data_IF_001530677274
#
_entry.id   IF_001530677274
#
_cell.length_a   1.000
_cell.length_b   1.000
_cell.length_c   1.000
_cell.angle_alpha   90.00
_cell.angle_beta   90.00
_cell.angle_gamma   90.00
#
_symmetry.space_group_name_H-M   'P 1'
#
loop_
_entity.id
_entity.type
_entity.pdbx_description
1 polymer ?
#
# COMPACT_ATOMS: atom_id res chain seq x y z
N UNK A 1 3.58 -17.12 16.17
CA UNK A 1 2.71 -15.66 15.71
C UNK A 1 1.61 -16.44 14.56
N UNK A 2 1.77 -17.45 14.16
CA UNK A 2 0.74 -18.16 12.79
C UNK A 2 -0.75 -18.26 13.90
N UNK A 3 -0.14 -18.62 14.97
CA UNK A 3 -1.30 -19.41 15.98
C UNK A 3 -2.41 -18.30 16.32
N UNK A 4 -1.42 -17.33 16.55
CA UNK A 4 -2.44 -15.61 17.11
C UNK A 4 -3.19 -15.31 16.46
N UNK A 5 -2.63 -15.26 14.96
CA UNK A 5 -3.78 -14.47 14.12
C UNK A 5 -4.74 -15.35 13.97
N UNK A 6 -4.70 -16.44 13.69
CA UNK A 6 -5.97 -17.79 13.38
C UNK A 6 -6.59 -17.65 14.44
N UNK A 7 -6.23 -17.71 15.52
CA UNK A 7 -7.07 -17.58 17.27
C UNK A 7 -7.71 -16.20 16.84
N UNK A 8 -6.96 -15.41 16.29
CA UNK A 8 -8.08 -13.95 16.74
C UNK A 8 -9.38 -14.17 15.55
N UNK A 9 -8.55 -14.81 14.50
CA UNK A 9 -10.12 -14.97 13.49
C UNK A 9 -11.14 -15.72 13.41
N UNK A 10 -10.80 -16.86 14.18
CA UNK A 10 -11.64 -17.74 14.85
C UNK A 10 -12.66 -17.19 15.98
N UNK A 11 -12.27 -16.34 16.67
CA UNK A 11 -12.65 -15.48 17.63
C UNK A 11 -13.68 -14.63 17.30
N UNK A 12 -13.41 -13.98 16.11
CA UNK A 12 -13.62 -12.36 15.88
C UNK A 12 -14.79 -12.51 14.29
N UNK A 13 -14.05 -13.91 13.83
CA UNK A 13 -15.30 -13.70 12.43
C UNK A 13 -16.52 -13.90 12.51
N UNK A 14 -17.33 -14.75 13.18
CA UNK A 14 -18.56 -14.83 13.97
C UNK A 14 -19.21 -13.09 13.56
N UNK A 15 -19.01 -12.31 14.13
CA UNK A 15 -19.11 -10.41 14.37
C UNK A 15 -19.48 -10.41 12.62
N UNK A 16 -18.81 -10.46 11.89
CA UNK A 16 -18.95 -10.10 10.69
C UNK A 16 -20.98 -10.16 9.90
N UNK A 17 -21.54 -11.26 10.50
CA UNK A 17 -22.58 -12.08 10.25
C UNK A 17 -23.74 -11.02 10.10
N UNK A 18 -23.88 -9.65 11.20
CA UNK A 18 -24.51 -8.85 11.37
C UNK A 18 -24.36 -7.50 10.83
N UNK A 19 -23.16 -7.44 9.73
CA UNK A 19 -22.64 -6.12 9.10
C UNK A 19 -23.22 -6.36 7.44
N UNK A 20 -23.63 -5.12 6.67
CA UNK A 20 -23.92 -4.95 5.42
C UNK A 20 -22.27 -4.42 4.97
N UNK A 21 -21.71 -4.96 4.04
CA UNK A 21 -20.65 -4.45 3.16
C UNK A 21 -20.36 -3.36 1.98
N UNK A 22 -20.33 -2.41 2.29
CA UNK A 22 -20.25 -1.37 1.41
C UNK A 22 -18.91 -1.40 0.76
N UNK A 23 -19.18 -1.94 -0.97
CA UNK A 23 -17.57 -1.09 -1.31
C UNK A 23 -17.43 -0.31 -2.16
N UNK A 24 -16.70 0.26 -2.14
CA UNK A 24 -16.67 1.63 -2.83
C UNK A 24 -15.27 1.15 -3.24
N UNK A 25 -15.70 1.17 -4.90
CA UNK A 25 -14.33 0.84 -5.44
C UNK A 25 -14.23 1.79 -6.69
N UNK A 26 -13.31 2.42 -7.62
CA UNK A 26 -12.81 2.18 -9.10
C UNK A 26 -12.46 1.61 -9.72
N UNK A 27 -12.78 1.03 -10.68
CA UNK A 27 -12.51 -0.22 -11.62
C UNK A 27 -12.07 0.37 -12.94
N UNK A 28 -10.95 0.07 -13.45
CA UNK A 28 -10.50 0.26 -14.82
C UNK A 28 -11.47 0.79 -15.70
N UNK A 29 -12.36 0.36 -15.98
CA UNK A 29 -13.74 0.26 -17.35
C UNK A 29 -14.82 1.44 -16.39
N UNK A 30 -14.94 1.51 -15.34
CA UNK A 30 -15.88 2.64 -15.00
C UNK A 30 -15.31 3.88 -14.42
N UNK A 31 -14.01 3.92 -14.34
CA UNK A 31 -12.94 5.29 -14.36
C UNK A 31 -13.58 6.22 -15.28
N UNK A 32 -14.36 7.75 -14.41
CA UNK A 32 -14.18 8.56 -15.59
C UNK A 32 -12.87 8.99 -15.95
N UNK A 33 -12.95 9.85 -16.91
CA UNK A 33 -11.16 10.57 -17.92
C UNK A 33 -10.45 10.68 -16.37
N UNK A 34 -9.42 10.06 -15.89
CA UNK A 34 -8.41 10.45 -15.62
C UNK A 34 -7.68 11.02 -15.92
N UNK A 35 -6.92 12.25 -15.41
CA UNK A 35 -5.50 12.86 -16.09
C UNK A 35 -4.36 11.71 -15.98
N UNK A 36 -3.98 11.33 -16.79
CA UNK A 36 -2.32 10.20 -17.27
C UNK A 36 -1.61 11.64 -16.97
N UNK A 37 -0.25 10.64 -16.24
CA UNK A 37 1.01 11.76 -16.83
C UNK A 37 1.41 11.36 -17.96
N UNK A 38 2.32 11.68 -18.86
CA UNK A 38 3.25 11.80 -19.90
C UNK A 38 4.18 9.73 -19.95
N UNK A 39 3.62 9.30 -20.21
CA UNK A 39 4.29 7.44 -20.31
C UNK A 39 3.33 7.11 -19.32
N UNK A 40 2.46 7.45 -18.63
CA UNK A 40 2.07 6.79 -17.47
C UNK A 40 0.58 6.67 -17.35
N UNK A 41 -0.09 5.62 -17.08
CA UNK A 41 -1.43 5.52 -16.92
C UNK A 41 -1.97 5.55 -15.87
N UNK A 42 -2.49 6.12 -14.80
CA UNK A 42 -2.95 6.30 -13.70
C UNK A 42 -4.01 5.44 -13.02
N UNK A 43 -4.61 4.46 -14.04
CA UNK A 43 -5.39 3.62 -13.91
C UNK A 43 -4.83 2.30 -13.91
N UNK A 44 -3.44 2.49 -14.00
CA UNK A 44 -2.33 1.14 -13.20
C UNK A 44 -2.85 0.94 -11.60
N UNK A 45 -3.14 2.18 -10.65
CA UNK A 45 -3.73 1.80 -9.83
C UNK A 45 -5.12 1.24 -9.13
N UNK A 46 -5.99 1.19 -10.65
CA UNK A 46 -7.44 0.94 -10.10
C UNK A 46 -7.31 -0.80 -10.22
N UNK A 47 -8.57 -1.21 -9.79
CA UNK A 47 -9.01 -3.06 -10.39
C UNK A 47 -9.04 -2.91 -11.72
N UNK A 48 -8.48 -4.28 -12.59
CA UNK A 48 -9.47 -4.39 -13.49
C UNK A 48 -10.74 -5.01 -13.44
N UNK A 49 -11.47 -5.46 -13.76
CA UNK A 49 -13.27 -5.55 -13.71
C UNK A 49 -13.08 -7.24 -13.20
N UNK A 50 -11.77 -8.17 -13.72
CA UNK A 50 -11.93 -9.21 -13.64
C UNK A 50 -11.32 -9.42 -11.87
N UNK A 51 -10.28 -8.47 -11.28
CA UNK A 51 -9.88 -7.98 -10.18
C UNK A 51 -10.89 -7.60 -8.83
N UNK A 52 -11.81 -6.99 -9.71
CA UNK A 52 -12.71 -6.40 -8.77
C UNK A 52 -13.85 -7.46 -8.15
N UNK A 53 -13.96 -8.49 -9.88
CA UNK A 53 -15.04 -10.04 -9.22
C UNK A 53 -14.48 -10.38 -8.61
N UNK A 54 -13.04 -10.49 -8.03
CA UNK A 54 -12.23 -11.80 -7.16
C UNK A 54 -12.27 -10.63 -5.66
N UNK A 55 -12.25 -9.84 -5.69
CA UNK A 55 -12.84 -8.68 -4.18
C UNK A 55 -14.29 -8.83 -3.79
N UNK A 56 -15.07 -9.04 -4.53
CA UNK A 56 -16.63 -9.64 -4.09
C UNK A 56 -16.68 -10.60 -3.87
N UNK A 57 -15.77 -11.85 -4.69
CA UNK A 57 -16.15 -13.04 -4.50
C UNK A 57 -15.51 -13.88 -3.52
N UNK A 58 -13.84 -12.53 -2.66
CA UNK A 58 -13.50 -12.72 -1.30
C UNK A 58 -14.59 -12.61 -0.31
N UNK A 59 -14.73 -11.21 -0.39
CA UNK A 59 -15.99 -10.92 0.37
C UNK A 59 -17.16 -11.58 0.91
N UNK A 60 -17.33 -12.38 -0.35
CA UNK A 60 -18.79 -13.21 -0.15
C UNK A 60 -18.91 -14.56 0.26
N UNK A 61 -17.53 -14.63 0.95
CA UNK A 61 -16.94 -15.78 1.90
C UNK A 61 -17.16 -15.73 3.28
N UNK A 62 -17.01 -14.63 3.38
CA UNK A 62 -17.01 -13.67 4.72
C UNK A 62 -18.34 -13.84 5.33
N UNK A 63 -19.37 -14.45 5.17
CA UNK A 63 -20.97 -14.68 6.10
C UNK A 63 -21.47 -13.27 6.14
N UNK A 64 -21.32 -12.40 5.47
CA UNK A 64 -21.83 -10.74 5.71
C UNK A 64 -23.45 -10.87 5.79
N UNK A 65 -24.46 -10.33 6.21
CA UNK A 65 -25.57 -10.09 6.03
C UNK A 65 -26.13 -9.74 4.77
N UNK A 66 -25.37 -8.53 3.86
CA UNK A 66 -25.72 -8.22 2.25
C UNK A 66 -24.31 -6.91 1.81
N UNK A 67 -24.06 -7.18 0.43
CA UNK A 67 -22.99 -6.70 0.05
C UNK A 67 -24.01 -5.54 -1.09
N UNK A 68 -23.21 -4.35 -0.97
CA UNK A 68 -23.64 -3.28 -1.86
C UNK A 68 -22.30 -2.34 -2.30
N UNK A 69 -22.57 -2.24 -3.87
CA UNK A 69 -21.54 -1.58 -4.19
C UNK A 69 -21.61 -0.48 -4.97
N UNK A 70 -20.43 0.16 -4.80
CA UNK A 70 -20.31 1.60 -5.52
C UNK A 70 -19.37 1.75 -6.06
N UNK A 71 -19.36 2.32 -7.67
CA UNK A 71 -18.51 2.11 -8.48
C UNK A 71 -17.88 3.51 -8.85
N UNK A 72 -18.36 4.61 -7.48
CA UNK A 72 -17.56 5.63 -7.45
C UNK A 72 -17.63 6.25 -5.80
N UNK A 73 -16.61 7.46 -5.54
CA UNK A 73 -16.95 7.91 -4.26
C UNK A 73 -18.30 8.81 -4.41
N UNK A 74 -18.29 9.53 -5.05
CA UNK A 74 -19.51 10.81 -5.15
C UNK A 74 -20.93 9.50 -5.35
N UNK A 75 -21.09 8.18 -6.48
CA UNK A 75 -22.18 7.54 -5.44
C UNK A 75 -22.68 7.05 -4.41
N UNK A 76 -21.31 6.87 -3.86
CA UNK A 76 -21.47 6.02 -2.40
C UNK A 76 -21.73 7.99 -1.24
N UNK A 77 -21.66 8.55 -1.43
CA UNK A 77 -21.31 9.68 -0.65
C UNK A 77 -23.01 10.62 -1.18
N UNK A 78 -23.61 10.54 -2.04
CA UNK A 78 -24.68 10.69 -2.39
C UNK A 78 -25.74 9.50 -1.61
N UNK A 79 -25.44 8.59 -2.23
CA UNK A 79 -26.32 7.64 -1.40
C UNK A 79 -26.32 7.91 0.15
N UNK A 80 -25.37 7.74 0.81
CA UNK A 80 -25.48 7.86 2.69
C UNK A 80 -26.14 9.21 2.74
N UNK A 81 -26.14 10.47 1.60
CA UNK A 81 -26.94 11.93 2.58
C UNK A 81 -27.78 11.69 2.27
N UNK A 82 -28.29 10.72 1.27
CA UNK A 82 -29.90 10.90 0.76
C UNK A 82 -30.60 9.63 1.64
N UNK A 83 -29.91 8.17 1.94
CA UNK A 83 -30.46 7.68 3.27
C UNK A 83 -30.33 7.86 4.35
N UNK A 84 -29.97 8.95 5.36
CA UNK A 84 -29.24 9.15 6.50
C UNK A 84 -29.97 8.28 7.57
N UNK A 85 -31.71 8.57 7.43
CA UNK A 85 -32.10 7.69 8.42
C UNK A 85 -32.08 6.25 8.84
N UNK A 86 -32.39 5.61 7.36
CA UNK A 86 -31.83 4.15 7.12
C UNK A 86 -30.47 3.59 7.66
N UNK A 87 -29.17 5.08 7.19
CA UNK A 87 -27.87 4.06 7.23
C UNK A 87 -27.53 3.95 8.89
N UNK A 88 -28.44 4.85 10.45
CA UNK A 88 -28.08 5.41 11.20
C UNK A 88 -28.52 4.05 11.84
N UNK A 89 -29.70 3.20 11.45
CA UNK A 89 -30.18 2.02 11.97
C UNK A 89 -29.26 0.63 11.50
N UNK A 90 -28.34 0.80 10.20
CA UNK A 90 -27.89 -0.16 9.70
C UNK A 90 -26.39 -0.45 10.26
N UNK A 91 -26.12 -1.97 10.55
CA UNK A 91 -24.57 -2.53 11.13
C UNK A 91 -23.81 -1.83 9.56
N UNK A 92 -23.49 -1.27 9.34
CA UNK A 92 -22.33 -1.58 7.81
C UNK A 92 -20.77 -1.61 8.05
N UNK A 93 -20.42 -1.38 7.40
CA UNK A 93 -18.94 -2.01 6.99
C UNK A 93 -18.48 -1.00 5.82
N UNK A 94 -17.83 -0.29 5.34
CA UNK A 94 -17.67 0.22 4.57
C UNK A 94 -15.76 -0.06 3.97
N UNK A 95 -15.55 -0.69 3.40
CA UNK A 95 -14.36 -0.74 2.32
C UNK A 95 -14.25 -0.03 1.51
N UNK A 96 -12.93 0.37 1.24
CA UNK A 96 -12.29 1.10 -0.20
C UNK A 96 -11.31 1.26 -0.69
N UNK A 97 -11.18 0.99 -1.77
CA UNK A 97 -10.17 0.90 -3.02
C UNK A 97 -10.34 2.14 -3.76
N UNK A 98 -11.14 2.99 -3.45
CA UNK A 98 -11.69 3.85 -4.39
C UNK A 98 -10.44 5.19 -4.04
N UNK A 99 -10.00 6.31 -5.56
CA UNK A 99 -9.09 6.55 -5.30
C UNK A 99 -9.02 7.89 -6.33
N UNK A 100 -9.97 8.45 -6.76
CA UNK A 100 -10.38 9.50 -7.79
C UNK A 100 -9.46 10.88 -7.20
N UNK A 101 -8.84 11.22 -8.47
CA UNK A 101 -8.37 12.35 -8.16
C UNK A 101 -6.17 12.52 -7.90
N UNK A 102 -5.75 13.29 -7.42
CA UNK A 102 -4.66 13.37 -7.49
C UNK A 102 -4.14 13.96 -5.40
N UNK A 103 -2.93 13.52 -6.00
CA UNK A 103 -2.10 14.29 -4.39
C UNK A 103 -2.62 13.13 -3.32
N UNK A 104 -1.66 13.41 -2.26
CA UNK A 104 -1.81 12.40 -0.63
C UNK A 104 -3.36 12.13 -0.42
N UNK A 105 -4.02 12.83 -0.19
CA UNK A 105 -5.31 12.68 -0.15
C UNK A 105 -6.35 11.71 -1.00
N UNK A 106 -6.77 11.47 -1.75
CA UNK A 106 -7.06 10.62 -3.11
C UNK A 106 -7.61 9.44 -2.02
N UNK A 107 -6.91 9.01 -1.25
CA UNK A 107 -6.93 7.81 -1.01
C UNK A 107 -8.23 7.83 0.40
N UNK A 108 -7.83 9.00 0.94
CA UNK A 108 -8.54 9.26 2.27
C UNK A 108 -9.67 9.91 2.54
N UNK A 109 -10.38 10.13 1.35
CA UNK A 109 -11.49 10.77 1.01
C UNK A 109 -12.66 9.84 1.88
N UNK A 110 -13.16 8.52 1.21
CA UNK A 110 -14.03 7.83 2.02
C UNK A 110 -13.94 7.55 3.34
N UNK A 111 -12.60 7.43 3.89
CA UNK A 111 -12.29 7.15 5.01
C UNK A 111 -12.58 8.41 5.88
N UNK A 112 -12.25 9.55 5.33
CA UNK A 112 -12.71 10.50 6.17
C UNK A 112 -14.33 11.18 6.17
N UNK A 113 -15.20 10.91 4.98
CA UNK A 113 -16.16 10.63 4.79
C UNK A 113 -17.35 9.57 5.71
N UNK A 114 -16.77 8.27 5.78
CA UNK A 114 -17.12 7.37 7.20
C UNK A 114 -16.59 7.95 8.26
N UNK A 115 -15.51 8.39 8.94
CA UNK A 115 -15.69 8.95 9.91
C UNK A 115 -16.24 10.76 10.49
N UNK A 116 -16.98 11.11 9.06
CA UNK A 116 -17.50 12.20 9.75
C UNK A 116 -19.67 11.91 10.26
N UNK A 117 -19.74 10.59 9.32
CA UNK A 117 -20.87 10.21 9.37
C UNK A 117 -20.83 9.08 10.77
N UNK A 118 -20.05 8.91 11.09
CA UNK A 118 -20.20 8.16 12.55
C UNK A 118 -19.86 6.46 11.87
N UNK A 119 -19.08 6.32 10.21
CA UNK A 119 -19.76 4.71 9.63
C UNK A 119 -18.67 3.80 9.90
N UNK A 120 -18.43 2.96 10.37
CA UNK A 120 -17.62 1.51 10.27
C UNK A 120 -16.81 1.80 9.15
N UNK A 121 -15.41 2.15 9.13
CA UNK A 121 -14.42 1.58 7.76
C UNK A 121 -13.05 0.94 7.67
N UNK A 122 -12.70 0.15 6.95
CA UNK A 122 -11.61 -1.06 6.95
C UNK A 122 -10.31 0.17 6.68
N UNK A 123 -9.72 -0.89 7.47
CA UNK A 123 -8.08 -0.19 7.32
C UNK A 123 -7.70 1.42 8.17
N UNK A 124 -6.85 1.88 7.94
CA UNK A 124 -6.08 3.09 9.07
C UNK A 124 -6.96 4.45 8.88
N UNK A 125 -6.30 5.15 9.62
CA UNK A 125 -7.67 6.61 9.29
C UNK A 125 -7.04 7.58 8.30
N UNK A 126 -7.93 8.64 8.10
CA UNK A 126 -7.57 9.17 6.78
C UNK A 126 -6.13 10.17 6.94
N UNK A 127 -6.06 10.39 8.18
CA UNK A 127 -4.40 11.16 8.25
C UNK A 127 -3.35 10.31 8.07
N UNK A 128 -3.50 9.33 8.62
CA UNK A 128 -2.43 7.69 7.90
C UNK A 128 -2.39 7.11 6.85
N UNK A 129 -3.18 7.35 5.96
CA UNK A 129 -3.61 7.14 4.64
C UNK A 129 -3.16 8.44 3.83
N UNK A 130 -3.07 9.60 3.97
CA UNK A 130 -2.42 10.07 3.53
C UNK A 130 -1.01 10.80 3.67
N UNK A 131 -0.74 10.53 5.14
CA UNK A 131 0.37 10.28 5.40
C UNK A 131 1.43 9.34 4.97
N UNK A 132 1.55 8.24 4.47
CA UNK A 132 1.73 6.85 3.94
C UNK A 132 1.71 7.30 2.48
N UNK A 133 0.68 8.02 2.19
CA UNK A 133 0.88 8.00 0.39
C UNK A 133 1.97 9.11 0.21
N UNK A 134 2.23 9.97 1.16
CA UNK A 134 2.95 11.43 1.16
C UNK A 134 4.63 10.18 1.40
N UNK A 135 5.01 9.80 0.73
CA UNK A 135 6.73 9.01 0.31
C UNK A 135 7.50 10.11 1.22
N UNK A 136 8.15 11.02 1.12
CA UNK A 136 8.96 12.29 1.64
C UNK A 136 8.75 12.04 3.30
N UNK A 137 7.76 12.65 3.64
CA UNK A 137 7.22 13.00 4.82
C UNK A 137 7.06 11.51 5.44
N UNK A 138 6.79 10.50 4.90
CA UNK A 138 6.49 9.26 5.69
C UNK A 138 8.53 8.90 6.01
N UNK A 139 8.81 9.01 4.87
CA UNK A 139 10.65 8.77 5.39
C UNK A 139 11.37 9.75 6.15
N UNK A 140 10.92 10.67 6.39
CA UNK A 140 11.44 11.60 7.13
C UNK A 140 10.80 11.34 8.81
N UNK A 141 9.72 10.68 9.42
CA UNK A 141 9.30 10.36 10.21
C UNK A 141 10.22 9.06 10.34
N UNK A 142 10.13 8.19 9.63
CA UNK A 142 11.11 7.01 10.06
C UNK A 142 12.29 6.98 10.48
N UNK A 143 13.03 8.36 9.35
CA UNK A 143 14.51 8.64 9.83
C UNK A 143 14.68 8.86 11.83
N UNK A 144 13.82 9.99 11.41
CA UNK A 144 13.51 10.80 12.77
C UNK A 144 13.85 9.63 14.14
N UNK A 145 13.14 8.85 13.84
CA UNK A 145 12.60 7.58 14.81
C UNK A 145 13.80 6.54 14.63
N UNK A 146 14.94 6.88 14.41
CA UNK A 146 16.24 6.01 13.65
C UNK A 146 15.86 4.65 13.43
N UNK A 147 14.94 4.42 12.51
CA UNK A 147 14.40 3.02 11.49
C UNK A 147 15.05 3.33 10.55
N UNK A 148 15.28 2.17 9.56
CA UNK A 148 16.29 2.32 8.83
C UNK A 148 16.29 2.44 7.73
N UNK A 149 16.32 3.53 7.12
CA UNK A 149 15.58 4.05 5.86
C UNK A 149 16.18 4.82 4.10
N UNK A 150 16.22 4.49 3.48
CA UNK A 150 17.69 5.02 2.35
C UNK A 150 17.32 6.88 2.72
N UNK A 151 18.73 7.18 2.76
CA UNK A 151 18.54 8.44 2.69
C UNK A 151 18.01 9.32 1.44
N UNK A 152 16.76 10.59 1.59
CA UNK A 152 16.28 10.50 0.77
C UNK A 152 16.07 12.06 0.95
N UNK A 153 16.27 12.91 -0.56
CA UNK A 153 16.02 13.89 -0.82
C UNK A 153 14.80 14.29 -2.03
N UNK A 154 14.00 16.17 -1.47
CA UNK A 154 12.65 16.08 -2.45
C UNK A 154 13.64 17.49 -3.20
N UNK A 155 13.00 16.86 -4.45
CA UNK A 155 12.48 18.27 -5.51
C UNK A 155 11.40 18.59 -6.13
N UNK A 156 11.02 19.99 -5.69
CA UNK A 156 9.58 20.78 -6.40
C UNK A 156 9.94 22.06 -6.67
N UNK A 157 10.59 22.16 -8.12
CA UNK A 157 11.19 23.46 -9.06
C UNK A 157 12.73 23.68 -8.53
N UNK A 158 12.86 23.29 -7.12
CA UNK A 158 14.30 23.30 -6.59
C UNK A 158 14.04 22.52 -5.49
N UNK A 159 16.24 22.11 -4.96
CA UNK A 159 16.16 21.00 -3.73
C UNK A 159 15.44 21.70 -2.08
N UNK A 160 14.48 21.45 -1.19
CA UNK A 160 13.90 21.56 -0.77
C UNK A 160 14.74 21.77 0.49
N UNK A 161 15.22 22.56 0.90
CA UNK A 161 16.20 23.67 2.04
C UNK A 161 17.62 23.36 1.42
N UNK A 162 17.65 23.23 0.02
CA UNK A 162 19.26 23.10 -0.59
C UNK A 162 19.59 21.35 -0.37
N UNK A 163 18.89 20.43 0.12
CA UNK A 163 19.38 19.28 0.16
C UNK A 163 19.51 18.82 -0.95
N UNK A 164 20.36 18.10 -1.55
CA UNK A 164 20.28 17.36 -2.44
C UNK A 164 21.47 15.93 -2.23
N UNK A 165 21.40 14.99 -3.17
CA UNK A 165 22.16 13.98 -3.47
C UNK A 165 23.49 14.06 -3.68
N UNK A 166 24.41 13.32 -1.97
CA UNK A 166 25.77 13.57 -2.60
C UNK A 166 26.25 13.16 -4.45
N UNK A 167 27.15 13.83 -4.80
CA UNK A 167 27.74 13.92 -6.31
C UNK A 167 27.68 12.11 -6.43
N UNK A 168 27.80 11.46 -7.32
CA UNK A 168 28.29 9.96 -7.51
C UNK A 168 27.34 9.50 -7.37
N UNK A 169 26.19 9.57 -6.23
CA UNK A 169 25.56 8.96 -5.23
C UNK A 169 24.26 8.05 -6.37
N UNK A 170 24.34 6.86 -6.22
CA UNK A 170 23.17 6.23 -6.71
C UNK A 170 21.87 6.67 -6.27
N UNK A 171 20.63 6.87 -6.98
CA UNK A 171 19.34 7.44 -6.27
C UNK A 171 18.42 6.99 -7.76
N UNK A 172 17.26 6.69 -6.61
CA UNK A 172 16.15 6.28 -7.86
C UNK A 172 15.10 6.86 -7.51
N UNK A 173 14.66 7.90 -8.56
CA UNK A 173 14.25 9.17 -8.50
C UNK A 173 12.49 8.44 -8.79
N UNK A 174 11.37 9.10 -7.95
CA UNK A 174 9.91 8.68 -7.79
C UNK A 174 8.92 9.74 -7.59
N UNK A 175 8.00 9.67 -7.99
CA UNK A 175 6.87 10.20 -7.83
C UNK A 175 6.60 10.41 -6.72
N UNK A 176 6.08 11.79 -5.48
CA UNK A 176 6.33 11.55 -4.39
C UNK A 176 4.16 11.00 -3.98
N UNK A 177 3.53 11.06 -4.58
CA UNK A 177 2.21 10.49 -4.29
C UNK A 177 1.91 9.10 -5.04
N UNK A 178 2.49 8.84 -5.92
CA UNK A 178 2.00 7.64 -7.08
C UNK A 178 2.61 6.35 -6.34
N UNK A 179 1.96 5.04 -6.48
CA UNK A 179 1.98 4.10 -6.27
C UNK A 179 1.93 2.91 -7.53
N UNK A 180 2.41 1.56 -7.77
CA UNK A 180 2.25 0.56 -8.95
C UNK A 180 3.14 1.42 -9.54
N UNK A 181 4.78 1.48 -9.13
CA UNK A 181 5.94 2.23 -10.19
C UNK A 181 5.62 3.14 -10.80
N UNK A 182 4.08 3.89 -10.64
CA UNK A 182 3.74 5.16 -11.87
C UNK A 182 5.04 6.37 -11.50
N UNK A 183 5.28 6.62 -12.77
CA UNK A 183 6.55 7.41 -12.68
C UNK A 183 8.05 7.04 -12.71
N UNK A 184 7.92 5.65 -12.03
CA UNK A 184 9.62 4.72 -12.71
C UNK A 184 9.61 4.22 -13.69
N UNK A 185 10.71 4.58 -14.49
CA UNK A 185 11.13 3.91 -15.53
C UNK A 185 12.69 3.53 -15.49
N UNK A 186 12.95 2.81 -16.64
CA UNK A 186 14.41 2.68 -16.85
C UNK A 186 15.36 3.46 -16.54
N UNK A 187 15.15 4.85 -16.47
CA UNK A 187 15.78 6.30 -16.48
C UNK A 187 15.66 6.70 -15.28
N UNK A 188 14.84 5.81 -14.26
CA UNK A 188 14.47 6.42 -12.70
C UNK A 188 15.80 6.26 -12.04
N UNK A 189 17.12 5.33 -12.14
CA UNK A 189 17.57 4.82 -11.74
C UNK A 189 18.93 5.87 -12.05
N UNK A 190 19.39 6.71 -11.44
CA UNK A 190 20.54 7.78 -11.76
C UNK A 190 21.80 7.77 -10.49
N UNK A 191 23.31 7.91 -11.35
CA UNK A 191 24.39 8.39 -10.74
C UNK A 191 24.19 9.89 -10.71
N UNK A 192 23.84 10.72 -9.19
CA UNK A 192 23.41 11.71 -9.74
C UNK A 192 24.72 13.02 -9.57
N UNK A 193 24.51 14.04 -10.12
CA UNK A 193 25.21 15.08 -11.05
C UNK A 193 24.73 16.04 -10.86
N UNK A 194 24.28 17.34 -10.55
CA UNK A 194 24.35 18.64 -10.63
C UNK A 194 23.74 19.06 -12.45
N UNK A 195 23.89 18.08 -13.12
CA UNK A 195 23.69 18.38 -14.62
C UNK A 195 22.60 17.33 -14.51
N UNK A 196 22.25 16.54 -13.52
CA UNK A 196 20.97 15.55 -13.63
C UNK A 196 19.77 16.12 -12.94
N UNK A 197 20.10 17.69 -12.40
CA UNK A 197 18.93 18.59 -12.07
C UNK A 197 18.03 19.22 -12.92
N UNK A 198 18.74 18.84 -14.51
CA UNK A 198 17.54 19.03 -15.61
C UNK A 198 16.70 18.18 -16.01
N UNK A 199 17.35 16.95 -15.97
CA UNK A 199 16.46 15.87 -16.25
C UNK A 199 15.20 15.66 -14.61
N UNK A 200 15.98 15.51 -13.75
CA UNK A 200 14.78 15.85 -12.33
C UNK A 200 13.89 17.10 -12.23
N UNK A 201 14.25 18.21 -12.90
CA UNK A 201 13.00 19.06 -13.49
C UNK A 201 12.28 18.51 -14.21
N UNK A 202 12.37 18.14 -15.57
CA UNK A 202 11.52 17.39 -16.52
C UNK A 202 10.64 16.77 -15.56
N UNK A 203 11.31 15.48 -15.19
CA UNK A 203 10.29 14.76 -14.34
C UNK A 203 9.39 15.22 -12.96
N UNK A 204 9.62 16.45 -12.62
CA UNK A 204 8.50 17.02 -11.66
C UNK A 204 8.02 17.93 -12.21
N UNK A 205 7.94 18.61 -13.82
CA UNK A 205 7.02 19.42 -14.63
C UNK A 205 5.88 17.99 -15.05
N UNK A 206 6.57 16.68 -15.77
CA UNK A 206 5.19 15.98 -16.31
C UNK A 206 4.85 15.14 -15.47
N UNK A 207 5.29 14.75 -13.94
CA UNK A 207 4.57 14.35 -13.15
C UNK A 207 3.37 15.24 -12.35
N UNK A 208 3.87 16.63 -12.65
CA UNK A 208 2.97 17.41 -12.34
C UNK A 208 3.13 17.32 -10.54
N UNK A 209 3.85 17.36 -9.69
CA UNK A 209 4.26 16.81 -8.43
C UNK A 209 5.46 16.48 -8.19
N UNK A 210 5.93 16.73 -6.87
CA UNK A 210 7.07 16.35 -6.41
C UNK A 210 7.86 14.96 -6.65
N UNK A 211 9.29 15.11 -6.38
CA UNK A 211 10.34 14.34 -7.06
C UNK A 211 11.16 13.72 -5.78
N UNK A 212 10.88 12.92 -5.18
CA UNK A 212 11.98 12.04 -4.37
C UNK A 212 13.41 11.53 -4.81
N UNK A 213 14.62 11.79 -4.42
CA UNK A 213 15.63 11.29 -5.12
C UNK A 213 15.90 10.42 -3.96
N UNK A 214 15.28 9.41 -4.01
CA UNK A 214 15.96 8.05 -2.68
C UNK A 214 17.05 7.49 -2.80
N UNK A 215 17.83 7.07 -2.00
CA UNK A 215 19.35 6.48 -2.18
C UNK A 215 19.07 5.37 -2.76
N UNK A 216 19.46 4.72 -3.43
CA UNK A 216 19.56 3.19 -4.01
C UNK A 216 20.31 2.00 -3.53
N UNK A 217 19.18 1.63 -2.89
CA UNK A 217 19.74 0.06 -2.45
C UNK A 217 19.56 -1.00 -2.69
N UNK A 218 20.51 -1.49 -3.87
CA UNK A 218 21.07 -2.99 -4.15
C UNK A 218 20.64 -3.88 -3.38
N UNK A 219 20.00 -4.81 -3.82
CA UNK A 219 20.00 -6.58 -3.00
C UNK A 219 18.62 -6.89 -3.37
N UNK A 220 17.85 -7.45 -2.71
CA UNK A 220 16.59 -8.18 -2.53
C UNK A 220 15.43 -7.13 -2.77
N UNK A 221 14.28 -7.62 -3.03
CA UNK A 221 13.15 -6.36 -2.86
C UNK A 221 12.37 -7.30 -2.22
N UNK A 222 11.48 -6.88 -1.18
CA UNK A 222 10.70 -7.71 -0.15
C UNK A 222 9.79 -6.94 0.50
N UNK A 223 8.91 -7.33 0.49
CA UNK A 223 7.31 -7.25 1.14
C UNK A 223 6.99 -8.07 2.31
N UNK A 224 6.69 -6.83 3.35
CA UNK A 224 6.21 -7.87 4.51
C UNK A 224 4.98 -7.31 5.18
N UNK A 225 3.90 -8.12 5.32
CA UNK A 225 2.36 -7.86 5.16
C UNK A 225 2.59 -8.06 6.93
N UNK A 226 1.63 -7.25 7.02
CA UNK A 226 1.51 -6.95 8.13
C UNK A 226 -0.05 -6.81 8.84
N UNK A 227 -0.85 -7.69 9.62
CA UNK A 227 -2.44 -6.72 9.87
C UNK A 227 -2.14 -6.25 11.73
N UNK A 228 -3.08 -5.47 11.69
CA UNK A 228 -3.06 -4.59 12.96
C UNK A 228 -4.03 -4.26 13.34
N UNK A 229 -4.23 -4.28 15.08
CA UNK A 229 -5.40 -4.46 15.16
C UNK A 229 -5.12 -3.27 16.48
N UNK A 230 -6.48 -2.91 17.22
CA UNK A 230 -6.07 -1.97 18.59
C UNK A 230 -4.90 -2.24 19.84
N UNK A 231 -5.20 -3.98 19.67
CA UNK A 231 -4.22 -4.35 20.50
C UNK A 231 -3.35 -4.98 20.19
N UNK A 232 -3.09 -5.65 19.01
CA UNK A 232 -1.63 -6.49 18.97
C UNK A 232 -1.10 -6.46 17.80
N UNK A 233 -0.03 -6.47 16.67
CA UNK A 233 0.28 -6.35 16.08
C UNK A 233 0.67 -7.86 15.27
N UNK A 234 0.25 -8.57 14.07
CA UNK A 234 0.90 -9.56 13.58
C UNK A 234 1.31 -9.59 12.06
N UNK A 235 2.83 -9.54 12.37
CA UNK A 235 4.14 -9.73 11.27
C UNK A 235 3.73 -11.12 10.64
N UNK A 236 3.24 -10.99 9.29
CA UNK A 236 2.88 -12.02 8.59
C UNK A 236 4.09 -13.21 7.76
N UNK A 237 4.55 -13.06 6.92
CA UNK A 237 5.77 -13.62 6.35
C UNK A 237 6.48 -12.59 5.31
N UNK A 238 7.39 -12.16 5.72
CA UNK A 238 8.23 -11.62 4.50
C UNK A 238 8.06 -12.13 3.53
N UNK A 239 7.82 -11.24 2.20
CA UNK A 239 7.84 -12.11 0.42
C UNK A 239 8.78 -11.55 -0.02
N UNK A 240 9.53 -12.09 -1.19
CA UNK A 240 10.85 -11.54 -1.55
C UNK A 240 10.13 -11.36 -3.13
N UNK A 241 10.14 -10.67 -4.09
CA UNK A 241 9.76 -10.20 -5.52
C UNK A 241 11.24 -10.41 -6.31
N UNK A 242 10.93 -10.85 -7.08
CA UNK A 242 11.97 -10.92 -8.59
C UNK A 242 11.24 -10.54 -10.16
N UNK A 243 12.55 -10.55 -10.59
CA UNK A 243 11.89 -10.10 -12.13
C UNK A 243 12.03 -11.45 -12.99
N UNK A 244 12.72 -12.89 -12.69
CA UNK A 244 12.70 -14.41 -12.92
C UNK A 244 11.85 -15.03 -12.04
N UNK A 245 11.79 -16.18 -12.30
CA UNK A 245 11.42 -17.32 -11.75
C UNK A 245 12.40 -18.09 -11.05
N UNK A 246 13.66 -18.09 -11.86
CA UNK A 246 14.69 -18.68 -11.56
C UNK A 246 15.88 -17.73 -10.51
N UNK A 247 15.69 -16.66 -10.40
CA UNK A 247 16.62 -15.19 -9.65
C UNK A 247 15.83 -14.91 -8.17
N UNK A 248 16.26 -14.96 -7.02
CA UNK A 248 16.00 -14.12 -6.16
C UNK A 248 15.98 -13.07 -5.86
N UNK A 249 17.50 -12.51 -6.17
CA UNK A 249 18.00 -11.46 -5.92
C UNK A 249 17.66 -10.12 -7.00
N UNK A 250 17.50 -8.79 -6.69
CA UNK A 250 17.12 -8.38 -8.34
C UNK A 250 18.21 -7.55 -8.18
N UNK A 251 19.38 -7.45 -7.14
CA UNK A 251 21.10 -6.63 -7.49
C UNK A 251 20.40 -5.27 -7.29
N UNK A 252 20.64 -4.71 -9.14
CA UNK A 252 20.85 -3.17 -9.20
C UNK A 252 19.21 -3.63 -9.91
N UNK A 253 18.59 -4.64 -10.42
CA UNK A 253 17.11 -4.10 -10.92
C UNK A 253 16.24 -3.91 -10.06
N UNK A 254 14.98 -3.37 -9.95
CA UNK A 254 13.61 -2.98 -9.34
C UNK A 254 12.46 -2.73 -10.18
N UNK A 255 11.35 -2.77 -9.72
CA UNK A 255 10.14 -2.95 -10.17
C UNK A 255 9.86 -1.51 -10.79
N UNK A 256 10.03 -1.51 -12.04
CA UNK A 256 9.71 -0.08 -12.82
C UNK A 256 8.03 -0.14 -13.02
N UNK A 257 7.51 0.55 -13.83
CA UNK A 257 6.28 0.81 -14.49
C UNK A 257 5.92 -0.17 -15.36
N UNK A 258 6.86 -0.72 -16.17
CA UNK A 258 6.61 -1.68 -17.54
C UNK A 258 6.14 -3.43 -16.46
N UNK A 259 7.16 -3.60 -15.68
CA UNK A 259 7.46 -4.46 -14.85
C UNK A 259 5.94 -5.20 -13.94
N UNK A 260 5.42 -4.03 -13.35
CA UNK A 260 4.16 -4.08 -12.93
C UNK A 260 2.86 -3.88 -13.59
N UNK A 261 3.07 -2.89 -15.12
CA UNK A 261 1.42 -2.67 -16.04
C UNK A 261 1.69 -4.40 -16.72
N UNK A 262 2.55 -5.09 -16.91
CA UNK A 262 2.63 -6.27 -17.67
C UNK A 262 2.97 -7.59 -16.59
N UNK A 263 2.92 -7.80 -15.21
CA UNK A 263 2.50 -8.14 -14.19
C UNK A 263 3.68 -9.37 -14.72
N UNK A 264 5.06 -8.76 -14.88
CA UNK A 264 6.00 -9.42 -14.56
C UNK A 264 6.97 -9.52 -13.82
N UNK A 265 6.57 -9.62 -13.15
CA UNK A 265 7.13 -10.65 -11.71
C UNK A 265 6.83 -11.68 -10.93
N UNK A 266 7.67 -12.28 -9.97
CA UNK A 266 7.25 -13.55 -9.18
C UNK A 266 7.18 -13.39 -7.51
N UNK A 267 6.42 -14.10 -7.05
CA UNK A 267 6.57 -14.08 -5.69
C UNK A 267 7.69 -14.98 -4.84
N UNK A 268 8.30 -15.28 -4.17
CA UNK A 268 8.85 -16.41 -3.39
C UNK A 268 8.70 -16.40 -1.90
N UNK A 269 8.94 -16.93 -0.70
CA UNK A 269 9.32 -16.96 0.83
C UNK A 269 10.38 -16.51 0.57
N UNK A 270 10.58 -15.52 1.43
CA UNK A 270 11.94 -14.59 1.29
C UNK A 270 12.80 -15.30 2.64
N UNK A 271 11.99 -15.55 4.20
CA UNK A 271 13.00 -16.53 5.09
C UNK A 271 13.62 -18.30 4.25
N UNK A 272 13.13 -18.46 3.48
CA UNK A 272 14.22 -19.42 3.17
C UNK A 272 15.15 -18.78 2.35
N UNK A 273 15.65 -17.25 2.16
CA UNK A 273 17.18 -16.89 1.66
C UNK A 273 18.03 -16.56 2.74
N UNK A 274 17.95 -17.00 3.85
CA UNK A 274 18.83 -16.69 5.54
C UNK A 274 18.89 -14.94 5.35
N UNK A 275 18.43 -14.09 4.98
CA UNK A 275 18.34 -12.69 5.15
C UNK A 275 17.26 -12.47 6.04
N UNK A 276 16.65 -12.60 6.74
CA UNK A 276 15.62 -12.84 7.31
C UNK A 276 15.75 -12.69 8.91
N UNK A 277 15.36 -11.80 9.84
CA UNK A 277 15.70 -11.98 10.88
C UNK A 277 15.00 -10.82 11.96
N UNK A 278 14.87 -11.95 13.26
CA UNK A 278 13.95 -10.77 14.22
C UNK A 278 14.32 -9.46 14.39
N UNK A 279 15.24 -9.06 13.95
CA UNK A 279 15.21 -7.69 13.74
C UNK A 279 14.31 -6.56 12.44
N UNK A 280 14.10 -7.23 11.25
CA UNK A 280 12.97 -7.18 10.75
C UNK A 280 11.40 -6.97 11.05
N UNK A 281 11.32 -8.38 11.90
CA UNK A 281 10.10 -8.05 12.55
C UNK A 281 9.90 -6.84 13.50
N UNK A 282 10.79 -6.68 14.34
CA UNK A 282 11.09 -5.46 14.99
C UNK A 282 10.63 -4.00 14.43
N UNK A 283 11.32 -3.86 13.39
CA UNK A 283 11.30 -2.82 12.82
C UNK A 283 9.99 -2.42 11.74
N UNK A 284 8.93 -3.94 11.13
CA UNK A 284 7.62 -3.84 10.83
C UNK A 284 6.78 -3.32 12.14
N UNK A 285 7.27 -3.56 13.43
CA UNK A 285 6.16 -3.85 14.33
C UNK A 285 6.55 -1.64 15.13
N UNK A 286 7.62 -1.21 14.76
CA UNK A 286 8.03 0.00 15.25
C UNK A 286 7.54 0.42 14.14
N UNK A 287 7.58 0.52 12.31
CA UNK A 287 6.93 1.39 12.14
C UNK A 287 5.66 1.58 11.74
N UNK A 288 4.70 0.35 11.63
CA UNK A 288 3.46 0.44 12.04
C UNK A 288 2.60 1.17 13.29
N UNK A 289 3.44 1.08 14.47
CA UNK A 289 3.45 1.74 15.49
C UNK A 289 3.20 3.23 15.60
N UNK A 290 4.29 3.76 14.80
CA UNK A 290 4.77 5.10 14.79
C UNK A 290 3.88 5.89 13.54
N UNK A 291 3.74 5.24 12.43
CA UNK A 291 2.43 5.93 11.84
C UNK A 291 1.01 5.56 11.97
N UNK A 292 1.15 5.00 12.77
CA UNK A 292 -0.44 4.73 13.65
C UNK A 292 -1.38 3.58 12.47
N UNK A 293 -0.98 3.08 11.84
CA UNK A 293 -1.42 2.20 10.61
C UNK A 293 -2.02 0.80 11.22
N UNK A 294 -3.67 0.96 10.93
CA UNK A 294 -4.56 -0.19 11.01
C UNK A 294 -4.70 -1.21 9.94
N UNK A 295 -5.11 -2.27 10.44
CA UNK A 295 -5.72 -3.35 9.58
C UNK A 295 -4.77 -3.81 8.57
N UNK A 296 -5.04 -4.15 7.35
CA UNK A 296 -3.96 -5.13 6.61
C UNK A 296 -2.96 -4.19 5.91
N UNK A 297 -2.03 -4.00 6.02
CA UNK A 297 -0.96 -3.25 6.00
C UNK A 297 0.64 -4.19 5.11
N UNK A 298 1.37 -3.45 4.49
CA UNK A 298 2.42 -3.71 4.16
C UNK A 298 3.86 -2.66 4.72
N UNK A 299 4.89 -3.48 5.02
CA UNK A 299 5.88 -2.12 4.99
C UNK A 299 7.01 -3.33 4.14
N UNK A 300 7.60 -2.60 3.12
CA UNK A 300 8.38 -2.78 1.44
C UNK A 300 10.26 -2.20 2.09
N UNK A 301 10.97 -3.20 1.77
CA UNK A 301 12.23 -3.22 2.21
C UNK A 301 13.14 -3.48 1.13
N UNK A 302 14.07 -2.61 0.72
CA UNK A 302 15.51 -3.22 0.49
C UNK A 302 16.69 -3.73 1.24
N UNK A 303 16.94 -5.12 1.15
CA UNK A 303 17.67 -6.56 1.82
C UNK A 303 19.17 -6.14 1.14
N UNK A 304 19.92 -6.09 1.93
CA UNK A 304 21.18 -6.35 0.91
C UNK A 304 22.09 -7.42 1.44
N UNK A 305 21.78 -7.64 3.18
CA UNK A 305 22.36 -8.66 4.09
C UNK A 305 21.14 -8.74 5.20
N UNK A 306 21.54 -10.03 6.13
CA UNK A 306 20.46 -10.04 7.16
C UNK A 306 20.48 -8.47 8.21
N UNK A 307 21.74 -8.22 8.42
CA UNK A 307 21.84 -6.90 9.00
C UNK A 307 21.87 -5.33 8.48
N UNK A 308 21.77 -5.38 6.93
CA UNK A 308 21.85 -4.31 6.38
C UNK A 308 20.72 -4.53 5.65
N UNK A 309 19.53 -3.75 5.93
CA UNK A 309 18.41 -3.61 4.83
C UNK A 309 17.43 -2.36 5.34
N UNK A 310 16.63 -1.86 4.76
CA UNK A 310 15.83 -0.08 4.65
C UNK A 310 14.57 -0.62 3.99
N UNK A 311 13.62 0.34 5.12
CA UNK A 311 12.09 0.85 4.27
C UNK A 311 12.06 1.44 3.34
N UNK A 312 12.11 1.03 2.06
CA UNK A 312 11.27 1.83 1.01
C UNK A 312 10.17 2.23 0.62
N UNK A 313 9.19 1.83 1.54
CA UNK A 313 7.67 1.89 1.06
C UNK A 313 6.73 1.63 2.42
N UNK A 314 5.58 1.87 2.45
CA UNK A 314 4.53 1.38 3.20
C UNK A 314 3.46 1.78 2.50
N UNK A 315 2.45 0.56 2.50
CA UNK A 315 1.17 0.46 2.01
C UNK A 315 -0.13 0.84 3.14
N UNK A 316 -0.74 1.15 3.18
CA UNK A 316 -2.23 1.14 4.39
C UNK A 316 -3.38 0.46 3.53
N UNK A 317 -3.39 0.02 2.46
CA UNK A 317 -3.99 -0.77 1.41
C UNK A 317 -3.76 -1.45 0.78
N UNK A 318 -2.93 -2.39 0.72
CA UNK A 318 -2.11 -2.99 -0.03
C UNK A 318 -2.87 -3.93 -1.22
N UNK A 319 -2.65 -3.98 -2.49
CA UNK A 319 -3.28 -5.11 -3.37
C UNK A 319 -2.98 -6.54 -2.59
N UNK A 320 -4.49 -7.47 -2.51
CA UNK A 320 -4.53 -8.10 -1.35
C UNK A 320 -5.07 -9.60 -2.36
N UNK A 321 -5.69 -9.54 -3.64
CA UNK A 321 -5.92 -10.97 -4.20
C UNK A 321 -4.83 -11.45 -5.10
N UNK A 322 -5.22 -12.27 -6.16
CA UNK A 322 -4.55 -13.57 -6.44
C UNK A 322 -3.06 -13.55 -6.66
N UNK A 323 -2.43 -12.64 -7.23
CA UNK A 323 -1.34 -12.09 -7.65
C UNK A 323 -0.62 -11.02 -6.70
N UNK A 324 -0.20 -11.04 -5.92
CA UNK A 324 -0.04 -10.47 -4.66
C UNK A 324 0.83 -11.36 -3.39
N UNK A 325 1.74 -9.99 -2.56
CA UNK A 325 2.06 -10.82 -1.58
C UNK A 325 1.58 -11.13 -0.34
N UNK A 326 0.76 -10.38 -0.40
CA UNK A 326 0.09 -10.40 0.55
C UNK A 326 -0.61 -11.95 0.17
N UNK A 327 -1.63 -12.75 -0.73
CA UNK A 327 -2.56 -13.50 -1.19
C UNK A 327 -0.97 -14.81 -0.66
N UNK A 328 0.14 -14.72 -1.35
CA UNK A 328 1.20 -15.42 -1.13
C UNK A 328 1.78 -15.80 0.34
N UNK A 329 1.58 -14.90 1.25
CA UNK A 329 2.10 -15.01 2.39
C UNK A 329 1.25 -15.57 2.99
N UNK A 330 -0.35 -15.59 2.82
CA UNK A 330 -1.45 -15.86 3.54
C UNK A 330 -1.46 -17.31 3.24
N UNK A 331 -1.56 -18.02 2.20
CA UNK A 331 -0.73 -19.10 1.17
C UNK A 331 0.10 -20.20 2.04
N UNK A 332 1.26 -18.94 2.12
CA UNK A 332 2.27 -20.05 2.62
C UNK A 332 2.26 -19.81 4.41
N UNK A 333 1.55 -19.83 4.98
CA UNK A 333 0.83 -19.94 6.58
C UNK A 333 -0.24 -20.95 6.64
N UNK A 334 -0.92 -21.13 5.54
CA UNK A 334 -2.29 -22.10 5.80
C UNK A 334 -2.87 -21.35 6.30
N UNK A 335 -3.37 -20.08 5.63
CA UNK A 335 -4.52 -19.94 5.70
C UNK A 335 -5.28 -19.19 4.81
N UNK A 336 -6.69 -19.34 4.78
CA UNK A 336 -7.47 -19.67 3.37
C UNK A 336 -7.90 -17.95 2.91
N UNK A 337 -7.51 -17.95 1.88
CA UNK A 337 -7.87 -16.34 1.34
C UNK A 337 -8.98 -15.71 1.64
N UNK A 338 -10.00 -16.22 2.49
CA UNK A 338 -11.20 -16.00 3.15
C UNK A 338 -10.32 -15.23 4.14
N UNK A 339 -9.51 -15.86 4.69
CA UNK A 339 -8.96 -14.94 6.05
C UNK A 339 -8.35 -13.52 5.78
N UNK A 340 -7.38 -13.49 4.44
CA UNK A 340 -7.75 -12.02 4.33
C UNK A 340 -8.66 -10.87 3.90
N UNK A 341 -9.50 -11.41 3.95
CA UNK A 341 -11.14 -10.91 3.13
C UNK A 341 -11.54 -10.37 5.04
N UNK A 342 -11.43 -11.54 6.08
CA UNK A 342 -12.08 -11.75 7.70
C UNK A 342 -10.62 -9.93 8.16
N UNK A 343 -9.78 -10.21 7.65
CA UNK A 343 -8.76 -9.29 8.24
C UNK A 343 -9.01 -8.02 7.90
N UNK A 344 -9.56 -7.35 6.90
CA UNK A 344 -9.47 -6.68 5.96
C UNK A 344 -11.15 -5.96 6.71
N UNK A 345 -12.09 -6.75 7.02
CA UNK A 345 -13.48 -6.27 7.31
C UNK A 345 -13.55 -6.26 8.99
N UNK A 346 -12.84 -6.83 9.62
CA UNK A 346 -12.62 -7.06 11.23
C UNK A 346 -12.25 -5.53 11.35
N UNK A 347 -11.27 -5.11 10.74
CA UNK A 347 -10.06 -3.78 11.09
C UNK A 347 -11.36 -2.60 11.34
N UNK A 348 -12.35 -2.81 11.05
CA UNK A 348 -13.43 -1.73 10.97
C UNK A 348 -14.24 -1.81 12.22
N UNK A 349 -14.10 -3.05 13.01
CA UNK A 349 -15.11 -3.14 13.88
C UNK A 349 -13.91 -3.01 15.55
N UNK A 350 -12.72 -3.00 14.85
CA UNK A 350 -11.59 -2.58 16.22
C UNK A 350 -11.57 -0.55 16.43
N UNK A 351 -12.35 -0.58 17.53
CA UNK A 351 -12.37 0.79 17.73
C UNK A 351 -13.73 1.82 17.90
N UNK A 352 -14.82 0.72 17.46
CA UNK A 352 -16.54 0.71 17.66
C UNK A 352 -15.86 0.65 19.00
#
# INVERSE_FOLDING_TARGET
>A
MQTSLFNYLEVNREKLKAYTLFIVCNTKSAAKKHKNYEGFDVATEYLSDIEFEEVISLFSQCNLNNIEIFQSEISFINYILNNEDEIRNKKLIVYSSAQTGTGAGRKSLIPAFCKLEEIPYTGSNPYVVSLCRQKYHTNKLLENAKLPVPNTCLYDGEWLFGHKPLHNQEVLLKPIYESASIGIDSGSLIRYSDESDKNIHIRNVNMQQPIIAQQFVEGYEVEFPVYVTSNNIYPILPIGLSLSPDETCMGRNFLNYEAIYFDKYYFYNFESNLNYNKEMVNVVTETVKLLGMKGLCRVDFRVKSKNDFYITDVSTNPHFITHSSINHAFKSINLSESAIAECILLSALEGV
#
